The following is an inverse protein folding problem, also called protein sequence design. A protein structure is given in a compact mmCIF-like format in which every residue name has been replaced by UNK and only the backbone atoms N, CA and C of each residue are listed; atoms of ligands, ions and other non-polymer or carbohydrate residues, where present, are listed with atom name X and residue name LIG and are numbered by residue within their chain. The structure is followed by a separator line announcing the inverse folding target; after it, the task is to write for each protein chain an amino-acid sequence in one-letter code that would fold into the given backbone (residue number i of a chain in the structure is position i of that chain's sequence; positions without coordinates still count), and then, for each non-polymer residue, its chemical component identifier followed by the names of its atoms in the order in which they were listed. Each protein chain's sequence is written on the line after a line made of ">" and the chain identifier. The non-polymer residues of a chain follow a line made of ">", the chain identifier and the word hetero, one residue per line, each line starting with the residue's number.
data_IF_723859380229
#
_entry.id   IF_723859380229
#
_cell.length_a   1.000
_cell.length_b   1.000
_cell.length_c   1.000
_cell.angle_alpha   90.00
_cell.angle_beta   90.00
_cell.angle_gamma   90.00
#
_symmetry.space_group_name_H-M   'P 1'
#
loop_
_entity.id
_entity.type
_entity.pdbx_description
1 polymer ?
#
# COMPACT_ATOMS: atom_id res chain seq x y z
N UNK A 1 -14.79 6.79 1.98
CA UNK A 1 -13.48 5.18 1.54
C UNK A 1 -12.51 6.03 2.56
N UNK A 2 -12.23 4.84 3.58
CA UNK A 2 -11.01 5.38 4.50
C UNK A 2 -9.47 5.13 4.16
N UNK A 3 -8.59 6.32 3.63
CA UNK A 3 -7.49 6.22 3.30
C UNK A 3 -6.55 7.27 4.82
N UNK A 4 -5.57 6.29 4.18
CA UNK A 4 -4.37 6.43 5.52
C UNK A 4 -2.79 6.52 4.49
N UNK A 5 -1.87 7.41 5.12
CA UNK A 5 -0.54 6.90 4.59
C UNK A 5 0.40 6.20 5.27
N UNK A 6 0.73 5.79 4.26
CA UNK A 6 1.42 4.02 4.13
C UNK A 6 3.24 4.68 3.83
N UNK A 7 3.95 3.87 4.43
CA UNK A 7 5.44 3.56 3.92
C UNK A 7 5.66 2.41 3.56
N UNK A 8 6.13 2.58 1.88
CA UNK A 8 6.11 1.38 1.49
C UNK A 8 7.72 1.18 1.21
N UNK A 9 8.41 0.06 0.20
CA UNK A 9 9.99 -0.02 0.37
C UNK A 9 9.55 -1.00 -1.61
N UNK A 10 10.35 -0.03 -2.41
CA UNK A 10 10.59 -0.64 -3.28
C UNK A 10 11.66 -2.13 -3.70
N UNK A 11 11.78 -2.61 -4.33
CA UNK A 11 13.08 -4.01 -4.64
C UNK A 11 14.39 -3.47 -4.42
N UNK A 12 14.27 -2.05 -4.41
CA UNK A 12 15.86 -1.13 -4.44
C UNK A 12 16.04 -0.68 -3.03
N UNK A 13 14.94 -0.97 -1.91
CA UNK A 13 15.62 -0.76 -1.24
C UNK A 13 14.89 0.37 -0.33
N UNK A 14 14.53 1.10 -1.15
CA UNK A 14 14.26 2.67 -0.85
C UNK A 14 12.79 2.67 -0.50
N UNK A 15 12.59 3.83 0.79
CA UNK A 15 11.60 4.08 1.12
C UNK A 15 10.69 5.21 0.81
N UNK A 16 8.79 4.83 0.50
CA UNK A 16 8.18 5.50 0.05
C UNK A 16 7.15 6.05 0.66
N UNK A 17 6.42 6.74 0.12
CA UNK A 17 5.08 7.42 1.03
C UNK A 17 3.72 7.06 0.10
N UNK A 18 3.06 6.29 0.00
CA UNK A 18 1.72 6.21 -0.34
C UNK A 18 0.45 6.36 0.07
N UNK A 19 -0.49 6.25 -0.11
CA UNK A 19 -2.20 6.64 -0.01
C UNK A 19 -2.41 5.60 -0.15
N UNK A 20 -2.67 4.48 1.10
CA UNK A 20 -3.50 3.61 1.23
C UNK A 20 -4.77 3.57 1.00
N UNK A 21 -5.80 3.22 0.54
CA UNK A 21 -7.27 3.23 0.10
C UNK A 21 -7.47 1.67 0.92
N UNK A 22 -8.64 1.83 2.13
CA UNK A 22 -8.79 0.47 2.89
C UNK A 22 -10.32 0.42 2.99
N UNK A 23 -10.18 -1.43 2.67
CA UNK A 23 -11.99 -1.44 2.34
C UNK A 23 -12.12 -1.59 3.52
N UNK A 24 -13.77 -1.19 3.46
CA UNK A 24 -14.42 -1.18 4.80
C UNK A 24 -14.73 -2.74 5.29
N UNK A 25 -14.08 -3.63 5.81
CA UNK A 25 -14.85 -4.87 6.44
C UNK A 25 -15.00 -5.11 7.88
N UNK A 26 -15.70 -5.45 8.43
CA UNK A 26 -16.23 -5.39 9.71
C UNK A 26 -15.49 -6.33 10.78
N UNK A 27 -14.02 -6.79 10.20
CA UNK A 27 -13.42 -7.60 10.57
C UNK A 27 -12.41 -6.96 11.79
N UNK A 28 -12.42 -6.58 12.78
CA UNK A 28 -11.71 -6.27 13.79
C UNK A 28 -9.80 -7.18 13.62
N UNK A 29 -10.18 -8.37 13.06
CA UNK A 29 -8.76 -9.56 13.04
C UNK A 29 -8.13 -9.05 12.28
N UNK A 30 -8.22 -8.95 10.93
CA UNK A 30 -7.30 -8.71 9.78
C UNK A 30 -6.65 -7.97 10.03
N UNK A 31 -5.23 -7.95 10.17
CA UNK A 31 -4.16 -6.70 9.64
C UNK A 31 -4.31 -5.76 8.48
N UNK A 32 -3.92 -4.82 9.11
CA UNK A 32 -4.08 -3.95 7.60
C UNK A 32 -3.50 -4.06 6.39
N UNK A 33 -2.36 -4.53 6.24
CA UNK A 33 -1.81 -4.88 5.14
C UNK A 33 -2.76 -5.64 4.08
N UNK A 34 -3.86 -6.46 4.62
CA UNK A 34 -4.36 -7.58 3.67
C UNK A 34 -5.64 -6.65 3.79
N UNK A 35 -5.89 -5.71 3.97
CA UNK A 35 -7.49 -4.92 4.14
C UNK A 35 -6.84 -3.51 2.33
N UNK A 36 -5.59 -3.34 2.41
CA UNK A 36 -5.41 -2.65 1.65
C UNK A 36 -6.38 -2.93 0.38
N UNK A 37 -6.86 -1.82 -0.67
CA UNK A 37 -7.51 -2.23 -1.80
C UNK A 37 -6.80 -2.05 -2.99
N UNK A 38 -6.05 -0.99 -3.16
CA UNK A 38 -5.00 0.01 -3.31
C UNK A 38 -4.24 1.04 -3.07
N UNK A 39 -2.82 1.21 -3.29
CA UNK A 39 -2.15 2.10 -3.00
C UNK A 39 -2.04 3.06 -3.98
N UNK A 40 -2.16 4.67 -3.92
CA UNK A 40 -1.61 5.76 -4.69
C UNK A 40 -0.21 6.06 -4.81
N UNK A 41 0.28 6.07 -5.50
CA UNK A 41 1.72 6.39 -5.73
C UNK A 41 2.53 7.12 -6.52
N UNK A 42 3.22 8.04 -6.47
CA UNK A 42 3.47 8.97 -7.68
C UNK A 42 2.36 9.11 -9.06
N UNK A 43 1.06 9.27 -8.51
CA UNK A 43 -0.30 9.16 -9.54
C UNK A 43 -0.36 8.27 -10.14
N UNK A 44 -0.04 7.19 -9.77
CA UNK A 44 -0.68 5.78 -10.10
C UNK A 44 -1.67 4.92 -8.99
N UNK A 45 -2.29 3.96 -9.21
CA UNK A 45 -3.13 3.62 -8.71
C UNK A 45 -2.58 1.74 -8.71
N UNK A 46 -2.32 1.49 -7.92
CA UNK A 46 -1.51 0.11 -8.20
C UNK A 46 -2.40 -1.08 -7.02
N UNK A 47 -2.60 -1.78 -7.39
CA UNK A 47 -3.32 -2.92 -6.57
C UNK A 47 -2.50 -4.14 -6.02
N UNK A 48 -2.77 -4.63 -4.96
CA UNK A 48 -1.84 -5.53 -4.88
C UNK A 48 -2.38 -7.18 -5.71
N UNK A 49 -1.05 -8.00 -5.50
CA UNK A 49 -0.82 -9.15 -6.49
C UNK A 49 -1.55 -9.89 -5.48
N UNK A 50 -0.88 -11.39 -5.59
CA UNK A 50 -0.89 -12.59 -4.44
C UNK A 50 -0.30 -12.76 -3.45
N UNK A 51 0.99 -12.38 -3.64
CA UNK A 51 1.60 -11.76 -2.78
C UNK A 51 2.23 -10.97 -1.77
N UNK A 52 0.57 -9.69 -1.82
CA UNK A 52 0.57 -8.67 -1.64
C UNK A 52 1.80 -7.37 -1.47
N UNK A 53 2.12 -7.47 -3.09
CA UNK A 53 3.37 -6.55 -3.33
C UNK A 53 2.48 -5.83 -4.36
N UNK A 54 3.11 -4.22 -4.53
CA UNK A 54 2.09 -3.47 -5.35
C UNK A 54 3.00 -3.12 -6.45
N UNK A 55 2.56 -3.86 -8.07
CA UNK A 55 3.74 -3.63 -8.88
C UNK A 55 2.96 -2.56 -9.76
N UNK A 56 4.18 -1.05 -10.58
CA UNK A 56 3.79 -0.86 -11.27
C UNK A 56 4.33 -0.82 -12.75
N UNK A 57 3.20 -0.94 -13.63
CA UNK A 57 2.81 -1.51 -15.00
C UNK A 57 4.26 -0.34 -15.89
N UNK A 58 4.06 0.62 -15.43
CA UNK A 58 4.80 1.46 -16.04
C UNK A 58 6.28 1.54 -16.19
N UNK A 59 6.67 1.05 -14.94
CA UNK A 59 8.38 1.26 -14.93
C UNK A 59 9.38 -0.22 -14.29
N UNK A 60 7.70 -1.28 -13.36
CA UNK A 60 8.24 -2.15 -13.08
C UNK A 60 8.62 -1.93 -11.96
N UNK A 61 8.31 -1.14 -10.94
CA UNK A 61 8.60 -0.86 -9.66
C UNK A 61 7.93 -1.81 -8.70
N UNK A 62 8.26 -2.21 -7.76
CA UNK A 62 7.29 -3.50 -6.95
C UNK A 62 7.79 -2.61 -5.59
N UNK A 63 6.33 -2.52 -4.71
CA UNK A 63 6.19 -2.14 -3.18
C UNK A 63 5.60 -2.77 -2.64
N UNK A 64 6.28 -2.92 -1.60
CA UNK A 64 5.66 -3.65 -0.42
C UNK A 64 5.17 -2.86 1.10
N UNK A 65 4.05 -3.34 1.37
CA UNK A 65 4.12 -2.72 2.96
C UNK A 65 4.76 -2.80 3.86
N UNK A 66 5.39 -1.37 4.43
CA UNK A 66 6.38 -1.34 5.90
C UNK A 66 5.76 -0.97 6.92
N UNK A 67 4.63 -0.22 6.85
CA UNK A 67 4.10 0.62 7.97
C UNK A 67 3.19 1.68 7.51
N UNK A 68 2.51 1.98 9.03
CA UNK A 68 1.25 3.00 8.64
C UNK A 68 2.47 4.50 9.00
N UNK A 69 2.27 5.81 8.41
CA UNK A 69 2.96 7.05 8.79
C UNK A 69 1.95 7.52 9.99
N UNK A 70 2.42 7.58 11.18
CA UNK A 70 1.71 8.26 12.04
C UNK A 70 1.80 9.76 12.40
N UNK A 71 0.53 10.17 12.54
CA UNK A 71 0.03 11.45 12.14
C UNK A 71 -0.02 11.81 13.74
N UNK A 72 1.11 12.67 14.13
CA UNK A 72 1.21 12.71 15.51
C UNK A 72 0.27 13.84 15.51
#
# INVERSE_FOLDING_TARGET
>A
MNNIQIKVKDQFETENIAVAFIKKVNEHDIPLFKRIEHIEIEGEILRPNMELLFENPKDGRIYQFVDIVDIN
#
